data_IF_987829087677
#
_entry.id   IF_987829087677
#
_cell.length_a   1.000
_cell.length_b   1.000
_cell.length_c   1.000
_cell.angle_alpha   90.00
_cell.angle_beta   90.00
_cell.angle_gamma   90.00
#
_symmetry.space_group_name_H-M   'P 1'
#
loop_
_entity.id
_entity.type
_entity.pdbx_description
1 polymer ?
#
# COMPACT_ATOMS: atom_id res chain seq x y z
N UNK A 1 22.71 5.57 12.08
CA UNK A 1 22.38 5.42 10.93
C UNK A 1 20.89 5.39 11.17
N UNK A 2 20.09 5.93 10.57
CA UNK A 2 18.27 6.38 10.32
C UNK A 2 18.05 4.97 10.07
N UNK A 3 17.24 4.75 10.35
CA UNK A 3 16.27 3.01 10.77
C UNK A 3 15.62 3.72 9.54
N UNK A 4 15.29 3.17 7.93
CA UNK A 4 14.68 3.23 7.08
C UNK A 4 13.30 2.46 7.15
N UNK A 5 12.13 2.55 8.13
CA UNK A 5 11.12 1.75 7.42
C UNK A 5 11.06 1.71 6.45
N UNK A 6 11.01 0.51 5.81
CA UNK A 6 10.43 0.23 4.28
C UNK A 6 9.13 -0.72 4.31
N UNK A 7 8.37 -0.89 5.81
CA UNK A 7 7.22 -1.08 5.89
C UNK A 7 6.02 0.21 5.71
N UNK A 8 6.45 1.23 6.42
CA UNK A 8 5.53 2.47 6.31
C UNK A 8 5.59 3.11 4.81
N UNK A 9 6.80 2.93 3.94
CA UNK A 9 6.81 3.57 3.10
C UNK A 9 5.88 2.11 1.66
N UNK A 10 6.07 0.77 2.19
CA UNK A 10 5.48 0.01 1.02
C UNK A 10 4.05 0.50 1.33
N UNK A 11 3.11 0.97 2.49
CA UNK A 11 1.81 1.28 2.89
C UNK A 11 1.25 2.06 2.54
N UNK A 12 2.13 3.32 2.41
CA UNK A 12 1.70 4.83 1.43
C UNK A 12 2.00 4.44 -0.12
N UNK A 13 2.74 3.47 -0.50
CA UNK A 13 2.75 3.51 -1.91
C UNK A 13 1.26 2.63 -2.53
N UNK A 14 0.96 1.06 -1.43
CA UNK A 14 -0.05 0.21 -2.03
C UNK A 14 -0.96 1.25 -1.68
N UNK A 15 -1.46 2.33 -0.90
CA UNK A 15 -2.57 3.19 -0.74
C UNK A 15 -2.59 4.67 -2.02
N UNK A 16 -1.28 4.95 -2.43
CA UNK A 16 -1.35 5.79 -3.36
C UNK A 16 -1.72 5.08 -4.39
N UNK A 17 -0.80 4.26 -5.28
CA UNK A 17 -1.48 3.07 -6.17
C UNK A 17 -3.37 2.52 -6.41
N UNK A 18 -3.68 2.83 -5.16
CA UNK A 18 -5.34 2.49 -5.34
C UNK A 18 -6.11 3.98 -5.34
N UNK A 19 -5.45 4.97 -5.34
CA UNK A 19 -5.59 5.76 -5.65
C UNK A 19 -5.80 6.20 -7.04
N UNK A 20 -4.99 5.97 -7.54
CA UNK A 20 -4.57 6.33 -9.26
C UNK A 20 -5.67 6.37 -10.00
N UNK A 21 -6.26 4.92 -10.17
CA UNK A 21 -7.96 4.30 -10.54
C UNK A 21 -8.61 5.51 -10.48
N UNK A 22 -9.08 5.77 -9.31
CA UNK A 22 -10.04 6.89 -8.41
C UNK A 22 -9.44 8.35 -9.50
N UNK A 23 -8.82 8.84 -9.26
CA UNK A 23 -8.38 10.30 -9.65
C UNK A 23 -8.50 10.21 -11.54
N UNK A 24 -8.32 8.99 -12.27
CA UNK A 24 -8.58 8.98 -13.22
C UNK A 24 -9.94 9.01 -14.07
N UNK A 25 -10.92 8.14 -12.96
CA UNK A 25 -12.29 8.32 -12.91
C UNK A 25 -13.32 8.99 -12.38
N UNK A 26 -12.97 10.08 -12.01
CA UNK A 26 -13.25 11.28 -11.46
C UNK A 26 -12.91 12.65 -12.19
N UNK A 27 -11.84 12.36 -12.76
CA UNK A 27 -11.47 13.63 -14.07
C UNK A 27 -12.63 13.33 -15.28
N UNK A 28 -12.55 11.92 -15.95
CA UNK A 28 -13.16 11.84 -17.16
C UNK A 28 -14.13 11.77 -16.54
N UNK A 29 -15.23 10.92 -15.25
CA UNK A 29 -16.49 11.23 -15.52
C UNK A 29 -16.88 12.79 -14.99
N UNK A 30 -15.96 13.53 -14.78
CA UNK A 30 -16.75 14.76 -14.39
C UNK A 30 -16.58 15.75 -16.03
N UNK A 31 -15.40 15.48 -16.63
CA UNK A 31 -15.72 15.87 -18.03
C UNK A 31 -17.04 15.63 -19.13
N UNK A 32 -17.22 13.96 -18.61
CA UNK A 32 -18.28 13.26 -19.35
C UNK A 32 -19.68 14.02 -19.22
N UNK A 33 -19.79 14.02 -17.69
CA UNK A 33 -20.86 14.66 -16.88
C UNK A 33 -21.61 15.67 -17.36
N UNK A 34 -21.53 16.82 -18.20
CA UNK A 34 -21.40 18.20 -18.41
C UNK A 34 -22.46 18.86 -16.70
N UNK A 35 -21.55 18.25 -15.54
CA UNK A 35 -22.10 19.04 -14.10
C UNK A 35 -23.02 18.00 -13.45
N UNK A 36 -23.37 17.02 -14.06
CA UNK A 36 -24.59 16.78 -13.32
C UNK A 36 -24.12 15.31 -12.31
N UNK A 37 -22.92 15.49 -11.76
CA UNK A 37 -22.30 14.52 -10.69
C UNK A 37 -22.58 15.36 -9.57
N UNK A 38 -23.53 14.06 -8.65
CA UNK A 38 -24.36 14.83 -7.41
C UNK A 38 -22.87 14.40 -6.02
N UNK A 39 -23.03 15.47 -5.40
CA UNK A 39 -22.19 15.28 -4.23
C UNK A 39 -23.03 14.52 -3.08
N UNK A 40 -24.23 14.09 -3.31
CA UNK A 40 -24.83 13.77 -2.35
C UNK A 40 -25.08 12.08 -2.24
N UNK A 41 -24.64 11.60 -3.89
CA UNK A 41 -24.59 10.04 -3.87
C UNK A 41 -23.35 9.43 -5.04
N UNK A 42 -22.42 10.08 -4.59
CA UNK A 42 -21.22 9.80 -5.69
C UNK A 42 -20.95 8.60 -5.77
N UNK A 43 -20.86 7.31 -5.17
CA UNK A 43 -20.97 6.05 -5.38
C UNK A 43 -21.95 5.81 -7.20
N UNK A 44 -23.02 6.53 -7.14
CA UNK A 44 -24.40 6.10 -8.19
C UNK A 44 -24.11 7.40 -9.03
N UNK A 45 -23.10 8.15 -9.52
CA UNK A 45 -23.08 8.64 -10.36
C UNK A 45 -22.48 8.42 -11.62
N UNK A 46 -21.81 7.57 -11.80
CA UNK A 46 -21.21 6.56 -12.66
C UNK A 46 -22.73 5.64 -13.08
N UNK A 47 -23.51 5.16 -12.47
CA UNK A 47 -24.85 4.38 -12.41
C UNK A 47 -26.06 5.27 -13.23
N UNK A 48 -25.91 6.77 -13.04
CA UNK A 48 -27.01 7.99 -13.46
C UNK A 48 -26.22 8.12 -14.36
N UNK A 49 -25.06 7.88 -14.88
CA UNK A 49 -24.68 8.45 -16.64
C UNK A 49 -24.07 7.25 -17.62
N UNK A 50 -25.17 6.05 -17.35
CA UNK A 50 -25.38 4.67 -17.81
C UNK A 50 -26.37 5.50 -18.85
N UNK A 51 -26.25 5.71 -20.54
CA UNK A 51 -27.18 5.62 -21.28
C UNK A 51 -27.01 7.06 -21.87
N UNK A 52 -26.24 7.91 -20.86
CA UNK A 52 -26.16 9.66 -21.17
C UNK A 52 -24.26 9.95 -22.25
N UNK A 53 -23.60 8.21 -21.78
CA UNK A 53 -21.99 8.57 -21.77
C UNK A 53 -22.33 7.55 -22.91
N UNK A 54 -20.97 7.50 -23.89
CA UNK A 54 -20.59 6.74 -25.21
C UNK A 54 -20.48 5.28 -24.16
N UNK A 55 -20.67 4.29 -24.66
CA UNK A 55 -20.43 2.61 -23.77
C UNK A 55 -18.94 2.92 -23.79
N UNK A 56 -18.07 2.63 -24.96
CA UNK A 56 -16.39 2.50 -24.65
C UNK A 56 -15.94 3.10 -23.05
N UNK A 57 -16.54 5.11 -23.32
CA UNK A 57 -16.39 5.82 -21.90
C UNK A 57 -16.41 5.16 -20.83
N UNK A 58 -18.01 4.68 -20.41
CA UNK A 58 -18.50 3.80 -19.41
C UNK A 58 -18.14 3.24 -19.18
N UNK A 59 -17.72 1.78 -20.13
CA UNK A 59 -16.80 0.84 -19.78
C UNK A 59 -15.27 0.69 -19.25
N UNK A 60 -14.63 2.08 -19.61
CA UNK A 60 -13.54 1.91 -18.86
C UNK A 60 -13.68 2.82 -17.54
N UNK A 61 -14.53 3.66 -17.52
CA UNK A 61 -14.71 4.16 -16.07
C UNK A 61 -15.05 2.94 -15.09
N UNK A 62 -15.99 1.79 -15.36
CA UNK A 62 -16.79 0.86 -14.85
C UNK A 62 -15.79 -0.11 -14.49
N UNK A 63 -14.76 -0.06 -14.99
CA UNK A 63 -13.37 -1.07 -14.65
C UNK A 63 -12.52 0.04 -13.91
N UNK A 64 -12.14 1.02 -14.02
CA UNK A 64 -11.20 1.98 -13.33
C UNK A 64 -11.88 1.97 -11.67
N UNK A 65 -13.37 2.60 -11.70
CA UNK A 65 -14.18 2.36 -10.40
C UNK A 65 -13.88 0.67 -9.33
N UNK A 66 -13.90 -0.63 -10.47
CA UNK A 66 -13.60 -1.54 -10.15
C UNK A 66 -12.24 -1.62 -9.13
N UNK A 67 -11.25 -1.06 -10.47
CA UNK A 67 -10.14 -1.18 -10.21
C UNK A 67 -9.56 -0.80 -8.74
N UNK A 68 -9.97 0.65 -8.32
CA UNK A 68 -10.21 1.39 -7.17
C UNK A 68 -10.61 0.64 -6.16
N UNK A 69 -11.63 -0.11 -5.55
CA UNK A 69 -12.47 -0.72 -4.78
C UNK A 69 -11.80 -1.80 -4.23
N UNK A 70 -11.10 -3.05 -5.68
CA UNK A 70 -10.64 -4.09 -5.44
C UNK A 70 -9.16 -3.48 -5.38
N UNK A 71 -8.38 -2.57 -5.19
CA UNK A 71 -7.01 -2.23 -4.48
C UNK A 71 -7.19 -1.51 -3.07
N UNK A 72 -8.27 -1.21 -3.33
CA UNK A 72 -8.62 -0.60 -1.33
C UNK A 72 -9.24 -1.29 -0.71
N UNK A 73 -9.96 -2.35 -0.99
CA UNK A 73 -10.55 -3.87 -0.42
C UNK A 73 -9.09 -4.18 0.60
N UNK A 74 -7.92 -4.51 -0.40
CA UNK A 74 -6.59 -5.18 -0.02
C UNK A 74 -6.07 -4.41 0.87
N UNK A 75 -5.88 -2.65 0.81
CA UNK A 75 -4.95 -1.99 1.68
C UNK A 75 -4.74 -2.67 3.20
N UNK A 76 -6.01 -2.51 4.38
CA UNK A 76 -6.56 -2.87 5.43
C UNK A 76 -4.98 -4.09 5.60
N UNK A 77 -5.29 -5.44 4.87
CA UNK A 77 -5.23 -6.37 5.24
C UNK A 77 -3.40 -6.48 4.23
N UNK A 78 -3.02 -5.91 3.89
CA UNK A 78 -1.86 -5.53 3.46
C UNK A 78 -1.05 -4.53 4.38
N UNK A 79 -1.56 -3.75 4.93
CA UNK A 79 -0.75 -3.07 5.55
C UNK A 79 -0.76 -3.90 7.40
N UNK A 80 -1.99 -4.44 7.42
CA UNK A 80 -1.45 -5.48 8.80
C UNK A 80 -0.68 -6.64 8.70
N UNK A 81 0.06 -6.77 7.50
CA UNK A 81 0.67 -8.14 7.08
C UNK A 81 2.22 -7.03 7.44
N UNK A 82 2.44 -5.94 6.68
CA UNK A 82 3.63 -5.34 6.79
C UNK A 82 3.54 -4.72 7.99
N UNK A 83 3.10 -4.21 9.31
CA UNK A 83 3.11 -4.31 10.43
C UNK A 83 3.67 -5.20 11.14
N UNK A 84 3.09 -6.39 10.74
CA UNK A 84 3.37 -7.31 11.82
C UNK A 84 4.58 -7.91 10.88
N UNK A 85 4.92 -8.01 9.96
CA UNK A 85 6.22 -8.83 9.51
C UNK A 85 7.08 -8.00 9.86
N UNK A 86 7.03 -6.29 10.07
CA UNK A 86 8.34 -5.64 10.60
C UNK A 86 8.58 -6.03 12.10
N UNK A 87 7.52 -6.48 13.14
CA UNK A 87 7.65 -6.51 14.48
C UNK A 87 8.25 -7.89 14.68
N UNK A 88 7.76 -9.20 13.68
CA UNK A 88 8.36 -10.75 13.66
C UNK A 88 10.26 -10.35 13.41
N UNK A 89 10.15 -9.75 12.18
CA UNK A 89 11.82 -9.28 11.93
C UNK A 89 12.32 -8.98 13.10
N UNK A 90 12.24 -7.81 13.84
CA UNK A 90 12.98 -7.36 14.49
C UNK A 90 12.93 -8.32 16.03
N UNK A 91 12.13 -9.02 16.42
CA UNK A 91 11.91 -10.07 17.20
C UNK A 91 12.68 -11.05 16.61
N UNK A 92 12.76 -11.74 15.67
CA UNK A 92 13.33 -13.14 15.09
C UNK A 92 15.05 -12.51 15.51
N UNK A 93 15.06 -11.06 15.02
CA UNK A 93 16.80 -10.66 14.78
C UNK A 93 17.28 -10.22 16.40
N UNK A 94 16.66 -10.05 17.23
CA UNK A 94 16.80 -9.75 18.73
C UNK A 94 17.02 -11.01 19.54
N UNK A 95 16.37 -12.23 19.17
CA UNK A 95 16.62 -13.45 19.58
C UNK A 95 17.78 -14.62 19.06
N UNK A 96 17.88 -13.57 18.09
CA UNK A 96 19.73 -15.06 17.25
C UNK A 96 20.35 -13.97 17.72
N UNK A 97 20.65 -12.34 17.97
CA UNK A 97 21.30 -11.96 18.66
C UNK A 97 21.71 -12.43 19.73
N UNK A 98 21.16 -12.63 20.82
CA UNK A 98 21.27 -13.24 21.99
C UNK A 98 21.33 -14.39 21.98
N UNK A 99 21.04 -15.15 21.48
CA UNK A 99 21.60 -16.43 20.66
C UNK A 99 22.88 -16.36 20.88
N UNK A 100 23.12 -15.96 19.72
CA UNK A 100 24.98 -15.63 19.42
C UNK A 100 25.48 -15.20 20.58
N UNK A 101 25.53 -13.93 21.34
CA UNK A 101 26.24 -14.17 22.22
C UNK A 101 26.54 -14.73 23.06
N UNK A 102 25.55 -15.94 24.00
CA UNK A 102 25.63 -16.79 24.99
C UNK A 102 25.77 -18.26 24.34
N UNK A 103 26.50 -18.14 23.08
CA UNK A 103 27.14 -19.52 21.65
C UNK A 103 28.70 -19.26 21.52
N UNK A 104 29.28 -17.76 21.87
CA UNK A 104 30.48 -17.62 21.87
C UNK A 104 30.82 -17.70 23.69
N UNK A 105 31.88 -18.39 23.61
CA UNK A 105 32.75 -17.91 25.42
C UNK A 105 33.36 -17.16 24.64
N UNK A 106 33.63 -15.96 25.26
CA UNK A 106 34.85 -15.07 25.41
C UNK A 106 35.97 -15.42 25.72
N UNK A 107 36.54 -15.58 24.63
CA UNK A 107 37.92 -16.20 24.89
C UNK A 107 39.08 -15.83 23.72
N UNK A 108 38.52 -15.01 23.33
CA UNK A 108 39.91 -14.47 22.24
C UNK A 108 40.02 -12.70 22.19
N UNK A 109 40.41 -12.79 23.37
CA UNK A 109 41.38 -11.48 23.92
C UNK A 109 42.49 -11.21 24.18
N UNK A 110 43.22 -12.44 23.58
CA UNK A 110 44.98 -11.94 23.79
C UNK A 110 45.64 -12.77 22.64
N UNK A 111 45.34 -12.35 21.13
CA UNK A 111 46.49 -12.61 20.52
C UNK A 111 47.31 -11.50 20.51
N UNK A 112 48.79 -11.21 20.72
CA UNK A 112 49.53 -10.00 20.78
C UNK A 112 49.93 -10.35 19.37
N UNK A 113 49.59 -9.02 19.07
CA UNK A 113 50.25 -8.28 17.11
C UNK A 113 51.98 -8.35 17.92
N UNK A 114 52.49 -9.11 16.75
CA UNK A 114 54.10 -9.66 16.22
C UNK A 114 54.30 -8.48 15.53
N UNK A 115 54.98 -7.45 16.35
CA UNK A 115 56.08 -6.73 15.67
C UNK A 115 57.33 -6.54 16.52
#
# INVERSE_FOLDING_TARGET
MSSNNYSIHSIIAAYGLGITPHGYYIVKMMANAKGQSSNILPRENLSNLKGRIPGQVWDKLARARGAHLNALEGVPMFAAAMASLSTLIHIKFHKANELFQYSWPVTWQSFPRKT
#
